data_IF_328722604255
#
_entry.id   IF_328722604255
#
_cell.length_a   1.000
_cell.length_b   1.000
_cell.length_c   1.000
_cell.angle_alpha   90.00
_cell.angle_beta   90.00
_cell.angle_gamma   90.00
#
_symmetry.space_group_name_H-M   'P 1'
#
loop_
_entity.id
_entity.type
_entity.pdbx_description
1 polymer ?
#
# COMPACT_ATOMS: atom_id res chain seq x y z
N UNK A 1 -11.36 42.57 45.89
CA UNK A 1 -10.42 40.92 45.26
C UNK A 1 -10.71 40.35 43.60
N UNK A 2 -9.84 40.95 42.39
CA UNK A 2 -10.42 40.26 41.28
C UNK A 2 -10.05 39.06 41.11
N UNK A 3 -10.74 37.79 40.92
CA UNK A 3 -10.58 36.27 40.29
C UNK A 3 -10.25 36.52 38.76
N UNK A 4 -8.82 36.39 38.64
CA UNK A 4 -8.96 36.15 37.44
C UNK A 4 -9.02 34.47 36.87
N UNK A 5 -10.03 34.21 35.84
CA UNK A 5 -10.36 32.91 35.74
C UNK A 5 -9.34 32.77 34.19
N UNK A 6 -8.44 31.77 34.45
CA UNK A 6 -7.49 31.26 33.83
C UNK A 6 -8.16 30.92 33.04
N UNK A 7 -8.42 30.94 31.65
CA UNK A 7 -9.42 29.75 30.68
C UNK A 7 -7.76 29.19 30.30
N UNK A 8 -7.62 27.67 30.19
CA UNK A 8 -6.63 26.91 29.81
C UNK A 8 -7.50 26.31 28.08
N UNK A 9 -6.92 26.94 27.02
CA UNK A 9 -7.04 26.30 25.93
C UNK A 9 -6.53 25.21 25.50
N UNK A 10 -7.50 24.13 25.51
CA UNK A 10 -6.85 22.71 25.12
C UNK A 10 -6.92 22.64 24.15
N UNK A 11 -5.30 23.27 23.15
CA UNK A 11 -5.23 23.27 21.61
C UNK A 11 -5.26 21.56 21.36
N UNK A 12 -6.47 21.12 20.88
CA UNK A 12 -6.38 19.28 20.63
C UNK A 12 -5.75 19.41 19.26
N UNK A 13 -4.37 19.03 19.37
CA UNK A 13 -3.47 18.64 18.16
C UNK A 13 -4.41 17.36 17.42
N UNK A 14 -4.85 17.34 17.09
CA UNK A 14 -4.80 16.18 16.25
C UNK A 14 -3.82 15.32 15.49
N UNK A 15 -3.39 14.04 16.05
CA UNK A 15 -2.55 13.57 15.77
C UNK A 15 -2.94 12.45 14.65
N UNK A 16 -2.25 12.97 13.51
CA UNK A 16 -2.41 11.84 12.39
C UNK A 16 -1.56 10.85 13.01
N UNK A 17 -2.38 10.06 13.66
CA UNK A 17 -1.66 8.41 13.95
C UNK A 17 -1.79 7.87 12.57
N UNK A 18 -0.64 7.02 11.93
CA UNK A 18 -0.71 6.15 11.05
C UNK A 18 -0.85 4.78 11.86
N UNK A 19 -1.48 3.85 11.29
CA UNK A 19 -1.14 2.31 11.55
C UNK A 19 0.05 1.79 11.53
N UNK A 20 0.93 2.53 12.67
CA UNK A 20 2.43 1.95 12.28
C UNK A 20 2.43 0.30 13.37
N UNK A 21 2.81 -0.48 12.62
CA UNK A 21 3.23 -1.65 13.63
C UNK A 21 3.96 -1.20 14.92
N UNK A 22 4.25 -1.77 15.79
CA UNK A 22 4.99 -1.50 17.19
C UNK A 22 6.26 -1.73 17.08
N UNK A 23 6.82 -2.57 16.35
CA UNK A 23 8.06 -2.71 16.09
C UNK A 23 8.57 -2.25 14.73
N UNK A 24 7.55 -1.25 14.44
CA UNK A 24 8.25 -0.84 13.00
C UNK A 24 7.99 -1.56 11.61
N UNK A 25 7.55 -2.44 11.74
CA UNK A 25 7.69 -3.65 10.52
C UNK A 25 6.47 -4.10 10.26
N UNK A 26 5.98 -4.49 9.16
CA UNK A 26 5.01 -4.84 8.75
C UNK A 26 5.46 -5.89 7.64
N UNK A 27 5.54 -7.56 7.88
CA UNK A 27 5.98 -8.79 7.04
C UNK A 27 4.96 -9.55 6.40
N UNK A 28 4.58 -10.12 5.34
CA UNK A 28 4.02 -11.08 4.61
C UNK A 28 4.19 -11.89 4.12
N UNK A 29 3.63 -12.89 4.30
CA UNK A 29 4.21 -14.23 3.35
C UNK A 29 3.29 -14.23 1.83
N UNK A 30 3.54 -13.99 0.80
CA UNK A 30 3.06 -14.29 -0.65
C UNK A 30 3.00 -15.72 -0.96
N UNK A 31 1.24 -16.08 -0.78
CA UNK A 31 1.45 -17.46 -1.04
C UNK A 31 0.48 -17.79 -2.73
N UNK A 32 0.71 -18.59 -3.32
CA UNK A 32 0.16 -19.23 -4.09
C UNK A 32 -0.27 -21.00 -3.63
N UNK A 33 -1.45 -21.26 -4.35
CA UNK A 33 -1.61 -22.68 -4.04
C UNK A 33 -0.73 -23.40 -2.84
N UNK A 34 -1.57 -23.00 -1.54
CA UNK A 34 -0.83 -23.73 -0.53
C UNK A 34 0.87 -22.88 -0.19
N UNK A 35 1.56 -22.33 -1.00
CA UNK A 35 3.17 -22.52 -1.44
C UNK A 35 3.34 -21.08 -1.05
N UNK A 36 4.64 -20.97 -0.02
CA UNK A 36 5.18 -19.39 0.09
C UNK A 36 5.93 -19.12 -1.09
N UNK A 37 5.98 -18.06 -2.01
CA UNK A 37 6.77 -17.84 -3.38
C UNK A 37 7.54 -16.94 -3.12
N UNK A 38 7.59 -16.09 -2.20
CA UNK A 38 7.73 -14.51 -1.93
C UNK A 38 7.47 -13.83 -0.88
N UNK A 39 8.06 -12.74 -0.48
CA UNK A 39 7.57 -11.88 0.85
C UNK A 39 7.23 -10.50 0.18
N UNK A 40 6.72 -9.78 1.25
CA UNK A 40 6.11 -8.56 0.91
C UNK A 40 6.44 -7.92 2.43
N UNK A 41 7.57 -7.23 2.59
CA UNK A 41 8.26 -6.34 3.68
C UNK A 41 7.73 -4.59 3.64
N UNK A 42 7.20 -4.23 4.46
CA UNK A 42 7.42 -2.42 4.71
C UNK A 42 8.05 -2.17 6.21
N UNK A 43 8.90 -1.40 6.31
CA UNK A 43 9.56 -0.93 7.46
C UNK A 43 9.02 0.75 7.20
N UNK A 44 8.94 1.27 8.68
CA UNK A 44 8.82 2.45 8.75
C UNK A 44 9.48 3.05 10.15
N UNK A 45 10.16 4.22 9.43
CA UNK A 45 11.08 5.07 10.26
C UNK A 45 10.49 6.44 10.74
N UNK A 46 9.91 6.67 11.75
CA UNK A 46 9.89 8.09 12.26
C UNK A 46 11.14 8.39 12.99
N UNK A 47 11.32 9.94 12.25
CA UNK A 47 11.97 11.23 12.70
C UNK A 47 11.12 12.44 12.93
N UNK A 48 10.96 12.98 13.89
CA UNK A 48 10.06 14.06 14.33
C UNK A 48 8.98 14.15 13.58
N UNK A 49 8.71 14.76 12.37
CA UNK A 49 7.66 15.24 11.90
C UNK A 49 7.88 14.26 10.05
N UNK A 50 8.68 13.38 10.01
CA UNK A 50 9.44 13.11 9.44
C UNK A 50 8.85 11.38 9.22
N UNK A 51 8.12 10.50 8.21
CA UNK A 51 7.69 9.09 8.07
C UNK A 51 8.50 8.61 6.87
N UNK A 52 9.60 7.83 7.22
CA UNK A 52 9.86 7.17 6.20
C UNK A 52 9.36 5.77 5.88
N UNK A 53 8.38 5.39 4.89
CA UNK A 53 8.20 4.07 5.08
C UNK A 53 9.10 2.85 3.60
N UNK A 54 9.91 2.25 3.77
CA UNK A 54 10.07 1.26 2.69
C UNK A 54 9.14 0.60 2.39
N UNK A 55 9.02 -0.16 1.26
CA UNK A 55 8.33 -1.48 0.84
C UNK A 55 9.47 -2.09 -0.26
N UNK A 56 9.17 -3.53 -0.05
CA UNK A 56 10.01 -4.39 -0.38
C UNK A 56 9.41 -5.57 -0.62
N UNK A 57 9.06 -6.35 -1.97
CA UNK A 57 8.41 -6.84 -2.54
C UNK A 57 9.32 -8.28 -3.28
N UNK A 58 9.23 -9.27 -3.00
CA UNK A 58 10.24 -10.39 -3.97
C UNK A 58 9.28 -11.94 -4.27
N UNK A 59 8.98 -12.13 -5.23
CA UNK A 59 7.95 -12.72 -5.75
C UNK A 59 8.96 -13.46 -6.69
N UNK A 60 8.88 -15.01 -6.37
CA UNK A 60 9.88 -16.14 -7.54
C UNK A 60 8.29 -17.52 -7.59
N UNK A 61 8.24 -17.67 -8.68
CA UNK A 61 7.13 -18.79 -9.37
C UNK A 61 8.32 -20.14 -10.02
N UNK A 62 8.25 -21.01 -9.46
CA UNK A 62 9.17 -22.44 -9.67
C UNK A 62 8.79 -23.30 -10.36
N UNK A 63 8.88 -23.77 -11.51
CA UNK A 63 8.06 -25.19 -12.26
C UNK A 63 9.06 -25.91 -12.31
N UNK A 64 9.16 -26.71 -11.67
CA UNK A 64 9.70 -28.18 -11.89
C UNK A 64 11.52 -27.64 -12.13
N UNK A 65 11.50 -26.52 -11.07
CA UNK A 65 13.30 -26.06 -10.44
C UNK A 65 13.23 -25.29 -11.24
N UNK A 66 13.08 -25.01 -12.37
CA UNK A 66 13.19 -23.36 -13.30
C UNK A 66 12.27 -22.09 -13.05
N UNK A 67 12.84 -21.57 -12.93
CA UNK A 67 12.18 -19.78 -12.69
C UNK A 67 11.12 -19.47 -13.78
N UNK A 68 9.69 -19.77 -13.45
CA UNK A 68 9.03 -19.27 -14.47
C UNK A 68 8.17 -17.78 -14.14
N UNK A 69 8.48 -17.48 -13.67
CA UNK A 69 8.14 -16.12 -13.43
C UNK A 69 8.59 -15.21 -12.26
N UNK A 70 9.12 -13.96 -11.68
CA UNK A 70 9.50 -13.15 -10.91
C UNK A 70 9.32 -12.27 -11.12
N UNK A 71 9.15 -11.27 -9.88
CA UNK A 71 8.30 -9.96 -9.85
C UNK A 71 9.35 -9.26 -8.52
N UNK A 72 9.88 -8.51 -8.81
CA UNK A 72 10.83 -7.30 -7.77
C UNK A 72 9.83 -5.70 -7.70
N UNK A 73 9.58 -5.28 -6.21
CA UNK A 73 9.42 -4.01 -5.98
C UNK A 73 10.21 -3.28 -4.93
N UNK A 74 10.54 -2.32 -5.21
CA UNK A 74 10.99 -1.41 -3.95
C UNK A 74 10.56 -0.25 -3.80
N UNK A 75 10.19 0.44 -2.72
CA UNK A 75 10.04 1.75 -2.83
C UNK A 75 10.33 2.24 -1.71
N UNK A 76 10.47 3.77 -2.31
CA UNK A 76 10.85 4.34 -0.15
C UNK A 76 9.89 5.83 -0.62
N UNK A 77 8.62 5.88 0.17
CA UNK A 77 7.98 7.00 0.96
C UNK A 77 8.64 7.84 1.25
N UNK A 78 8.37 8.87 1.47
CA UNK A 78 8.54 10.26 2.94
C UNK A 78 6.91 10.90 3.04
N UNK A 79 6.65 11.15 4.47
CA UNK A 79 5.64 11.92 4.82
C UNK A 79 6.11 12.77 5.78
N UNK A 80 5.64 13.56 5.62
CA UNK A 80 6.20 15.24 6.34
C UNK A 80 5.02 15.34 7.37
N UNK A 81 4.31 15.65 8.90
CA UNK A 81 3.45 16.11 8.81
C UNK A 81 2.00 15.53 8.77
N UNK A 82 2.00 14.01 8.33
CA UNK A 82 1.02 13.34 7.82
C UNK A 82 1.11 13.31 5.98
N UNK A 83 0.89 14.17 4.96
CA UNK A 83 1.11 14.57 4.29
C UNK A 83 2.45 13.71 3.31
N UNK A 84 1.93 12.76 2.65
CA UNK A 84 2.47 12.62 1.07
C UNK A 84 3.76 13.35 0.38
N UNK A 85 4.81 13.34 0.56
CA UNK A 85 5.85 14.66 -0.20
C UNK A 85 6.10 14.02 -1.00
N UNK A 86 6.68 12.45 -0.73
CA UNK A 86 8.04 12.08 -1.74
C UNK A 86 8.17 10.43 -2.27
N UNK A 87 8.06 10.13 -3.30
CA UNK A 87 8.26 8.18 -3.52
C UNK A 87 9.72 8.06 -4.73
N UNK A 88 9.77 7.30 -4.57
CA UNK A 88 11.04 6.87 -5.66
C UNK A 88 10.82 5.15 -5.44
N UNK A 89 10.60 4.81 -6.69
CA UNK A 89 10.44 3.26 -6.60
C UNK A 89 10.63 2.78 -7.75
N UNK A 90 11.38 1.47 -8.01
CA UNK A 90 11.47 0.53 -8.99
C UNK A 90 10.94 -0.89 -8.86
N UNK A 91 10.08 -1.27 -10.22
CA UNK A 91 9.74 -2.15 -10.53
C UNK A 91 10.00 -3.35 -11.74
N UNK A 92 10.31 -4.38 -11.13
CA UNK A 92 10.90 -5.33 -12.25
C UNK A 92 9.57 -6.48 -12.89
N UNK A 93 9.16 -6.18 -13.65
CA UNK A 93 8.04 -7.59 -13.79
C UNK A 93 9.03 -8.29 -15.13
N UNK A 94 9.27 -9.10 -14.81
CA UNK A 94 10.19 -10.14 -15.65
C UNK A 94 9.37 -10.35 -16.78
N UNK A 95 8.15 -10.71 -17.35
CA UNK A 95 6.95 -10.41 -18.51
C UNK A 95 7.01 -8.71 -19.20
N UNK A 96 7.31 -8.02 -18.36
CA UNK A 96 6.56 -6.65 -19.20
C UNK A 96 8.67 -6.11 -19.06
N UNK A 97 8.55 -5.02 -18.46
CA UNK A 97 9.64 -3.89 -18.52
C UNK A 97 9.54 -3.47 -16.69
N UNK A 98 10.91 -3.37 -16.71
CA UNK A 98 11.51 -2.43 -15.85
C UNK A 98 10.41 -0.71 -15.95
N UNK A 99 10.10 -0.55 -14.22
CA UNK A 99 9.75 0.72 -14.23
C UNK A 99 10.68 1.52 -13.21
N UNK A 100 10.84 2.48 -13.43
CA UNK A 100 11.50 3.70 -12.26
C UNK A 100 10.36 5.31 -12.12
N UNK A 101 9.70 4.67 -11.01
CA UNK A 101 8.61 5.80 -10.45
C UNK A 101 9.61 7.14 -9.33
N UNK A 102 9.43 8.35 -9.56
CA UNK A 102 9.47 9.28 -9.01
C UNK A 102 8.15 10.12 -8.57
N UNK A 103 8.04 10.30 -7.83
CA UNK A 103 7.10 11.59 -7.23
C UNK A 103 7.71 12.59 -6.11
N UNK A 104 7.46 14.05 -6.50
CA UNK A 104 7.59 15.18 -5.61
C UNK A 104 6.65 15.88 -5.09
N UNK A 105 6.37 16.34 -3.79
CA UNK A 105 5.44 17.65 -3.77
C UNK A 105 5.88 18.64 -4.41
N UNK A 106 5.01 19.35 -4.82
CA UNK A 106 5.17 20.71 -5.33
C UNK A 106 4.53 21.67 -4.80
N UNK A 107 4.24 23.12 -4.63
CA UNK A 107 3.39 23.85 -4.21
C UNK A 107 2.11 23.93 -4.20
N UNK A 108 1.34 23.32 -5.12
CA UNK A 108 0.09 23.22 -5.55
C UNK A 108 -0.59 21.92 -6.13
N UNK A 109 0.75 21.03 -6.07
CA UNK A 109 0.60 19.82 -7.06
C UNK A 109 1.93 19.41 -6.51
N UNK A 110 1.69 17.51 -7.08
CA UNK A 110 2.48 16.73 -6.85
C UNK A 110 2.77 16.08 -8.32
N UNK A 111 4.38 16.40 -8.39
CA UNK A 111 5.01 15.82 -9.99
C UNK A 111 5.37 14.51 -9.76
N UNK A 112 5.19 13.81 -10.35
CA UNK A 112 5.32 12.82 -10.78
C UNK A 112 6.18 12.12 -12.30
N UNK A 113 6.39 11.06 -11.97
CA UNK A 113 7.05 9.74 -13.29
C UNK A 113 7.03 8.69 -13.63
N UNK A 114 6.60 8.01 -14.35
CA UNK A 114 6.44 6.61 -14.62
C UNK A 114 5.99 6.03 -16.19
N UNK A 115 5.39 5.15 -15.98
CA UNK A 115 4.96 4.19 -17.54
C UNK A 115 4.31 5.61 -18.32
N UNK A 116 3.35 6.83 -17.72
CA UNK A 116 2.80 7.60 -18.80
C UNK A 116 3.73 8.83 -19.29
N UNK A 117 4.78 8.66 -18.36
CA UNK A 117 6.17 9.68 -18.67
C UNK A 117 5.85 11.06 -17.47
N UNK A 118 5.32 12.03 -17.65
CA UNK A 118 5.55 12.90 -16.53
C UNK A 118 3.89 13.50 -16.44
N UNK A 119 3.59 13.41 -14.96
CA UNK A 119 2.55 13.85 -14.40
C UNK A 119 2.16 14.36 -13.65
N UNK A 120 1.21 15.21 -13.51
CA UNK A 120 1.04 16.48 -12.09
C UNK A 120 -0.39 16.08 -12.06
N UNK A 121 0.02 15.88 -10.45
CA UNK A 121 -1.38 14.91 -9.67
C UNK A 121 -1.72 15.87 -8.51
N UNK A 122 -3.28 15.63 -8.79
CA UNK A 122 -3.33 16.50 -7.14
C UNK A 122 -2.60 16.78 -5.82
N UNK A 123 -2.43 17.33 -5.42
CA UNK A 123 -1.45 17.54 -3.96
C UNK A 123 -1.68 16.49 -3.08
N UNK A 124 -2.91 15.80 -2.82
CA UNK A 124 -3.45 15.30 -1.78
C UNK A 124 -3.53 14.09 -2.60
N UNK A 125 -2.75 13.61 -3.49
CA UNK A 125 -2.71 12.19 -3.94
C UNK A 125 -2.16 11.27 -3.25
N UNK A 126 -2.66 10.07 -2.96
CA UNK A 126 -2.48 8.80 -2.18
C UNK A 126 -1.65 8.11 -2.49
N UNK A 127 -0.52 7.25 -2.34
CA UNK A 127 -0.25 6.20 -3.38
C UNK A 127 -0.40 4.93 -3.12
N UNK A 128 -0.64 4.04 -4.22
CA UNK A 128 -0.79 2.72 -3.84
C UNK A 128 -1.09 1.57 -2.86
N UNK A 129 -0.34 2.21 -2.13
CA UNK A 129 0.07 1.61 -0.76
C UNK A 129 -0.98 1.61 0.29
N UNK A 130 -1.40 -0.37 0.79
CA UNK A 130 -2.56 -0.82 1.22
C UNK A 130 -2.15 -0.56 3.04
N UNK A 131 -0.85 -0.10 2.92
CA UNK A 131 -0.54 -0.04 4.85
C UNK A 131 -1.17 1.09 5.56
N UNK A 132 -1.73 1.99 4.56
CA UNK A 132 -2.53 3.09 5.10
C UNK A 132 -3.92 3.61 4.82
N UNK A 133 -4.59 2.94 5.62
CA UNK A 133 -5.78 2.56 5.42
C UNK A 133 -6.45 3.38 4.44
N UNK A 134 -6.50 4.86 4.93
CA UNK A 134 -7.13 6.49 4.00
C UNK A 134 -6.72 6.33 2.47
N UNK A 135 -5.61 5.06 2.19
CA UNK A 135 -6.10 5.05 0.89
C UNK A 135 -7.75 4.52 0.07
N UNK A 136 -8.38 3.80 0.71
CA UNK A 136 -9.55 3.25 0.53
C UNK A 136 -10.75 5.10 0.70
N UNK A 137 -10.14 6.08 0.79
CA UNK A 137 -11.51 7.02 0.73
C UNK A 137 -11.20 7.81 -0.37
N UNK A 138 -10.06 7.38 -1.06
CA UNK A 138 -9.78 8.41 -2.00
C UNK A 138 -10.95 8.00 -3.03
N UNK A 139 -10.62 9.36 -3.95
CA UNK A 139 -11.03 8.36 -5.88
C UNK A 139 -10.25 8.17 -6.52
N UNK A 140 -8.72 8.84 -6.28
CA UNK A 140 -7.88 8.20 -7.44
C UNK A 140 -7.08 8.41 -6.34
N UNK A 141 -5.68 7.46 -7.02
CA UNK A 141 -4.64 6.47 -6.42
C UNK A 141 -3.73 6.85 -7.23
N UNK A 142 -2.51 7.26 -6.92
CA UNK A 142 -1.01 7.03 -7.64
C UNK A 142 -0.74 5.50 -7.81
N UNK A 143 0.00 5.30 -8.41
CA UNK A 143 0.09 3.18 -8.67
C UNK A 143 1.75 3.29 -8.67
N UNK A 144 2.18 2.76 -7.52
CA UNK A 144 3.59 2.73 -7.07
C UNK A 144 4.40 2.19 -7.43
N UNK A 145 3.88 0.99 -8.27
CA UNK A 145 4.52 0.00 -9.23
C UNK A 145 4.69 -0.01 -10.88
N UNK A 146 3.68 1.57 -11.08
CA UNK A 146 4.08 2.06 -12.10
C UNK A 146 3.75 3.30 -12.70
N UNK A 147 3.76 4.08 -11.61
CA UNK A 147 3.64 5.84 -11.97
C UNK A 147 2.59 5.98 -12.77
N UNK A 148 1.26 5.67 -12.85
CA UNK A 148 -0.12 5.77 -13.03
C UNK A 148 -0.55 6.65 -12.12
N UNK A 149 -2.05 6.89 -12.69
CA UNK A 149 -2.82 7.27 -11.84
C UNK A 149 -3.94 6.25 -12.37
N UNK A 150 -5.03 5.73 -10.91
CA UNK A 150 -5.89 5.00 -11.00
C UNK A 150 -7.12 5.33 -9.79
N UNK A 151 -8.48 5.54 -10.91
CA UNK A 151 -9.76 5.46 -10.08
C UNK A 151 -9.81 4.35 -9.68
N UNK A 152 -10.50 4.80 -8.55
CA UNK A 152 -10.91 3.84 -7.84
C UNK A 152 -12.04 3.63 -7.13
N UNK A 153 -12.97 2.30 -6.58
CA UNK A 153 -13.65 2.16 -6.68
C UNK A 153 -13.87 0.93 -5.32
N UNK A 154 -14.33 1.69 -3.89
CA UNK A 154 -14.34 0.55 -2.59
C UNK A 154 -15.49 0.09 -1.99
N UNK A 155 -15.77 -0.85 -1.42
CA UNK A 155 -17.02 -1.35 -1.23
C UNK A 155 -16.94 -2.37 -0.02
N UNK A 156 -17.16 -2.09 1.49
CA UNK A 156 -16.95 -2.65 2.47
C UNK A 156 -17.73 -3.53 2.85
N UNK A 157 -17.48 -5.04 2.69
CA UNK A 157 -17.99 -6.24 3.47
C UNK A 157 -18.31 -6.38 5.06
N UNK A 158 -18.02 -5.40 5.34
CA UNK A 158 -18.04 -5.43 7.34
C UNK A 158 -16.80 -6.40 7.79
N UNK A 159 -17.15 -7.19 8.73
CA UNK A 159 -16.35 -7.87 9.64
C UNK A 159 -16.46 -9.34 9.05
N UNK A 160 -15.04 -9.75 9.50
CA UNK A 160 -14.72 -11.30 8.96
C UNK A 160 -13.37 -11.46 10.18
N UNK A 161 -13.20 -13.07 10.78
CA UNK A 161 -12.51 -13.70 11.42
C UNK A 161 -11.31 -13.92 10.75
N UNK A 162 -10.60 -13.75 10.74
CA UNK A 162 -8.93 -14.36 9.76
C UNK A 162 -8.51 -14.97 11.12
N UNK A 163 -7.62 -16.34 10.76
CA UNK A 163 -6.70 -16.66 11.30
C UNK A 163 -5.10 -16.29 10.81
N UNK A 164 -4.75 -15.97 11.83
CA UNK A 164 -3.22 -15.77 12.05
C UNK A 164 -2.62 -16.20 12.88
N UNK A 165 -1.21 -16.95 12.70
CA UNK A 165 -0.42 -17.74 13.83
C UNK A 165 -1.18 -18.08 14.73
N UNK A 166 -2.44 -19.38 14.53
CA UNK A 166 -2.70 -19.62 15.28
C UNK A 166 -4.34 -18.47 15.76
N UNK A 167 -3.99 -17.71 16.38
CA UNK A 167 -4.86 -16.88 16.60
C UNK A 167 -5.96 -16.04 15.45
N UNK A 168 -7.38 -15.87 15.69
CA UNK A 168 -8.34 -15.16 15.31
C UNK A 168 -8.48 -13.87 15.76
N UNK A 169 -8.00 -13.07 14.51
CA UNK A 169 -7.96 -11.91 14.13
C UNK A 169 -9.91 -11.08 13.93
N UNK A 170 -10.22 -10.35 14.30
CA UNK A 170 -11.45 -10.05 14.26
C UNK A 170 -11.34 -8.85 13.39
N UNK A 171 -10.96 -8.86 11.52
CA UNK A 171 -11.06 -7.68 10.58
C UNK A 171 -12.12 -7.05 10.04
N UNK A 172 -11.61 -5.55 9.60
CA UNK A 172 -12.75 -5.12 8.36
C UNK A 172 -12.31 -5.61 7.18
N UNK A 173 -13.42 -6.26 6.16
CA UNK A 173 -12.98 -6.43 4.83
C UNK A 173 -13.95 -5.03 3.81
N UNK A 174 -12.83 -5.23 2.84
CA UNK A 174 -13.14 -4.58 1.77
C UNK A 174 -12.77 -5.52 0.48
N UNK A 175 -13.62 -4.88 -0.58
CA UNK A 175 -13.12 -4.97 -1.77
C UNK A 175 -12.78 -3.80 -2.69
N UNK A 176 -11.49 -4.07 -3.18
CA UNK A 176 -11.15 -2.36 -3.81
C UNK A 176 -10.58 -2.79 -5.49
N UNK A 177 -10.82 -1.85 -6.00
CA UNK A 177 -11.24 -2.08 -7.54
C UNK A 177 -10.11 -0.86 -7.60
N UNK A 178 -9.74 -1.25 -9.27
CA UNK A 178 -8.95 0.47 -9.49
C UNK A 178 -9.14 0.02 -11.62
N UNK A 179 -8.91 1.34 -12.11
CA UNK A 179 -9.20 1.34 -13.35
C UNK A 179 -7.86 0.83 -14.01
N UNK A 180 -7.93 0.04 -14.50
CA UNK A 180 -6.67 -0.24 -15.78
C UNK A 180 -6.14 0.59 -16.73
N UNK A 181 -5.18 0.85 -16.91
CA UNK A 181 -4.41 1.66 -17.73
C UNK A 181 -4.02 0.93 -19.44
N UNK A 182 -4.52 1.86 -20.44
CA UNK A 182 -4.48 0.96 -21.81
C UNK A 182 -3.04 0.07 -22.12
N UNK A 183 -1.84 0.66 -21.41
CA UNK A 183 -0.95 0.23 -21.44
C UNK A 183 -0.42 -1.03 -20.51
N UNK A 184 -1.76 -1.32 -19.66
CA UNK A 184 -1.36 -2.58 -19.05
C UNK A 184 -1.55 -3.49 -19.53
N UNK A 185 -0.38 -4.74 -19.47
CA UNK A 185 -0.60 -6.10 -20.00
C UNK A 185 -1.56 -6.97 -19.91
N UNK A 186 -2.12 -6.26 -18.25
CA UNK A 186 -3.56 -7.04 -17.80
C UNK A 186 -4.40 -6.30 -17.43
N UNK A 187 -5.74 -6.21 -16.98
CA UNK A 187 -6.26 -5.50 -16.21
C UNK A 187 -5.72 -5.42 -14.82
N UNK A 188 -6.08 -4.54 -14.31
CA UNK A 188 -5.55 -4.26 -12.71
C UNK A 188 -6.51 -4.88 -11.93
N UNK A 189 -6.08 -5.98 -11.09
CA UNK A 189 -6.48 -7.29 -10.43
C UNK A 189 -7.31 -6.13 -9.58
N UNK A 190 -8.56 -7.00 -8.66
CA UNK A 190 -9.54 -6.57 -8.31
C UNK A 190 -8.83 -7.26 -6.84
N UNK A 191 -8.72 -6.64 -5.88
CA UNK A 191 -8.28 -6.82 -4.29
C UNK A 191 -9.60 -7.22 -3.28
N UNK A 192 -9.01 -8.02 -2.32
CA UNK A 192 -10.12 -8.02 -1.22
C UNK A 192 -9.00 -7.89 -0.29
N UNK A 193 -9.51 -7.18 1.04
CA UNK A 193 -8.64 -6.21 1.66
C UNK A 193 -8.98 -6.85 3.28
N UNK A 194 -7.87 -6.66 4.16
CA UNK A 194 -8.53 -7.20 5.74
C UNK A 194 -7.74 -6.58 6.48
N UNK A 195 -8.07 -5.42 7.40
CA UNK A 195 -7.82 -4.90 8.79
C UNK A 195 -8.45 -5.14 10.10
N UNK A 196 -7.41 -4.48 10.77
CA UNK A 196 -7.91 -5.00 12.41
C UNK A 196 -8.27 -3.65 12.97
N UNK A 197 -8.48 -4.07 14.23
CA UNK A 197 -9.33 -3.08 14.94
C UNK A 197 -8.21 -1.42 15.20
N UNK A 198 -6.97 -1.59 14.48
CA UNK A 198 -6.02 -1.05 14.75
C UNK A 198 -5.72 0.26 13.46
N UNK A 199 -6.73 -0.64 12.38
CA UNK A 199 -6.28 -0.05 10.93
C UNK A 199 -5.23 -0.50 10.42
N UNK A 200 -4.10 -1.66 10.95
CA UNK A 200 -3.29 -2.45 10.56
C UNK A 200 -3.89 -3.28 9.29
N UNK A 201 -2.99 -3.30 8.26
CA UNK A 201 -3.21 -4.51 6.81
C UNK A 201 -2.87 -5.97 7.30
N UNK A 202 -3.92 -6.65 7.42
CA UNK A 202 -3.50 -8.06 8.40
C UNK A 202 -3.48 -9.06 7.01
N UNK A 203 -4.38 -9.02 6.36
CA UNK A 203 -4.37 -10.02 5.02
C UNK A 203 -4.69 -8.96 3.45
N UNK A 204 -4.14 -9.30 2.23
CA UNK A 204 -4.71 -9.04 1.06
C UNK A 204 -4.92 -10.12 -0.11
N UNK A 205 -5.69 -10.18 -0.80
CA UNK A 205 -5.93 -11.21 -1.74
C UNK A 205 -5.93 -10.45 -2.96
N UNK A 206 -5.58 -11.19 -4.79
CA UNK A 206 -6.12 -10.99 -5.45
C UNK A 206 -5.98 -12.31 -6.50
N UNK A 207 -6.51 -11.84 -7.60
CA UNK A 207 -6.42 -13.30 -8.66
C UNK A 207 -5.68 -12.82 -9.79
N UNK A 208 -4.43 -13.63 -9.79
CA UNK A 208 -3.54 -13.79 -11.27
C UNK A 208 -4.30 -13.99 -12.38
N UNK A 209 -4.65 -13.33 -12.94
CA UNK A 209 -5.25 -13.53 -14.11
C UNK A 209 -4.50 -14.57 -15.50
N UNK A 210 -2.93 -13.68 -15.49
CA UNK A 210 -2.46 -13.75 -16.58
C UNK A 210 -1.72 -15.12 -16.47
N UNK A 211 -1.87 -16.52 -15.42
CA UNK A 211 -1.57 -17.57 -15.71
C UNK A 211 -2.79 -19.06 -15.13
N UNK A 212 -3.73 -18.19 -15.80
CA UNK A 212 -4.63 -19.15 -15.41
C UNK A 212 -5.37 -19.19 -14.25
N UNK A 213 -5.70 -17.97 -13.95
CA UNK A 213 -6.89 -17.39 -12.74
C UNK A 213 -6.36 -17.89 -11.53
N UNK A 214 -5.33 -18.12 -10.83
CA UNK A 214 -5.17 -18.37 -9.54
C UNK A 214 -5.06 -16.96 -8.46
N UNK A 215 -5.28 -17.83 -7.57
CA UNK A 215 -5.50 -16.97 -6.33
C UNK A 215 -4.11 -16.63 -5.59
N UNK A 216 -3.64 -15.12 -5.04
CA UNK A 216 -2.73 -15.12 -4.45
C UNK A 216 -3.12 -14.31 -2.64
N UNK A 217 -2.79 -14.90 -1.82
CA UNK A 217 -2.65 -14.28 -0.89
C UNK A 217 -1.55 -13.44 0.15
N UNK A 218 -1.76 -12.33 0.20
CA UNK A 218 -0.55 -11.99 1.58
C UNK A 218 -1.00 -11.64 2.65
N UNK A 219 -0.33 -12.57 3.99
CA UNK A 219 -0.91 -12.68 4.96
C UNK A 219 0.42 -12.49 5.80
N UNK A 220 -0.14 -11.58 7.17
CA UNK A 220 0.69 -10.92 8.13
C UNK A 220 1.67 -12.18 8.39
N UNK A 221 2.79 -12.24 8.88
CA UNK A 221 3.73 -13.55 8.90
C UNK A 221 4.67 -12.80 10.53
N UNK A 222 4.54 -11.43 11.11
CA UNK A 222 4.73 -10.88 12.20
C UNK A 222 4.25 -10.44 13.31
#
# INVERSE_FOLDING_TARGET
MKKYLLLLLLISTNLYAFPIPKDGKASFDVIRKNKVIGSHEITFAENNDVLLVKTNIVVEVKVLFISAYTFAHQSTETWINGDFTKIVAHSDFEDEREYFIKGQDSNDSFLASGMDGKLELDKNILPSNFWNIDVLKQKEIFDTQKGVVRTIDVEALGYEEIKINKENIKCNKFIFNASSNPKDKSPFPEYTLWYDENDELMKFQFTDERRGKKTITLIRSN
#
